data_IF_156309078176
#
_entry.id   IF_156309078176
#
_cell.length_a   1.000
_cell.length_b   1.000
_cell.length_c   1.000
_cell.angle_alpha   90.00
_cell.angle_beta   90.00
_cell.angle_gamma   90.00
#
_symmetry.space_group_name_H-M   'P 1'
#
loop_
_entity.id
_entity.type
_entity.pdbx_description
1 polymer ?
#
# COMPACT_ATOMS: atom_id res chain seq x y z
N UNK A 1 -20.36 -25.61 12.49
CA UNK A 1 -20.62 -24.37 11.43
C UNK A 1 -21.18 -23.09 11.49
N UNK A 2 -22.72 -23.20 12.19
CA UNK A 2 -23.34 -22.43 12.41
C UNK A 2 -23.19 -21.30 13.18
N UNK A 3 -22.07 -21.43 14.26
CA UNK A 3 -21.45 -21.04 15.13
C UNK A 3 -21.19 -19.02 14.50
N UNK A 4 -20.84 -19.27 13.39
CA UNK A 4 -19.65 -18.22 13.04
C UNK A 4 -20.58 -16.88 12.83
N UNK A 5 -21.84 -17.05 11.63
CA UNK A 5 -22.88 -16.09 11.98
C UNK A 5 -23.30 -16.02 13.54
N UNK A 6 -24.03 -16.63 14.16
CA UNK A 6 -23.81 -16.32 15.61
C UNK A 6 -23.26 -15.27 16.10
N UNK A 7 -21.75 -15.56 16.12
CA UNK A 7 -20.76 -14.82 16.69
C UNK A 7 -20.99 -13.59 16.28
N UNK A 8 -20.64 -13.17 14.99
CA UNK A 8 -21.09 -12.03 14.25
C UNK A 8 -22.16 -11.39 14.25
N UNK A 9 -23.77 -11.72 14.98
CA UNK A 9 -24.19 -11.35 15.41
C UNK A 9 -24.07 -10.85 16.58
N UNK A 10 -24.03 -11.28 17.62
CA UNK A 10 -23.76 -11.00 18.57
C UNK A 10 -22.57 -9.88 18.70
N UNK A 11 -21.78 -9.95 17.96
CA UNK A 11 -20.58 -8.99 17.88
C UNK A 11 -21.40 -7.65 17.69
N UNK A 12 -22.44 -7.80 16.78
CA UNK A 12 -23.17 -6.23 16.08
C UNK A 12 -23.83 -5.86 17.62
N UNK A 13 -24.85 -7.28 17.98
CA UNK A 13 -25.92 -6.44 18.66
C UNK A 13 -24.67 -5.86 20.07
N UNK A 14 -23.58 -6.22 20.09
CA UNK A 14 -22.66 -5.86 21.23
C UNK A 14 -22.25 -4.29 21.01
N UNK A 15 -21.46 -3.99 19.85
CA UNK A 15 -20.71 -3.27 19.19
C UNK A 15 -21.32 -2.05 18.68
N UNK A 16 -22.59 -2.41 18.44
CA UNK A 16 -23.70 -1.51 17.42
C UNK A 16 -22.99 -1.30 16.14
N UNK A 17 -21.73 -2.00 15.16
CA UNK A 17 -21.40 -2.39 14.14
C UNK A 17 -21.82 -2.90 13.45
N UNK A 18 -22.40 -2.75 11.86
CA UNK A 18 -22.99 -3.64 10.88
C UNK A 18 -21.87 -3.82 9.96
N UNK A 19 -21.81 -5.74 9.78
CA UNK A 19 -21.24 -5.86 8.49
C UNK A 19 -21.81 -5.30 7.41
N UNK A 20 -20.66 -4.75 6.50
CA UNK A 20 -20.96 -4.45 5.27
C UNK A 20 -20.46 -5.81 4.10
N UNK A 21 -22.06 -6.23 3.99
CA UNK A 21 -22.31 -7.44 3.17
C UNK A 21 -21.31 -7.64 1.40
N UNK A 22 -21.25 -6.06 0.98
CA UNK A 22 -20.92 -5.96 0.17
C UNK A 22 -19.71 -5.95 -0.24
N UNK A 23 -18.67 -5.68 0.93
CA UNK A 23 -17.14 -5.25 1.21
C UNK A 23 -16.50 -6.84 1.54
N UNK A 24 -17.56 -7.50 1.71
CA UNK A 24 -17.37 -8.90 2.75
C UNK A 24 -16.64 -9.93 1.68
N UNK A 25 -15.52 -10.89 1.62
CA UNK A 25 -15.15 -11.34 0.58
C UNK A 25 -14.22 -12.61 1.60
N UNK A 26 -14.14 -13.67 0.83
CA UNK A 26 -13.71 -14.87 1.13
C UNK A 26 -12.34 -15.18 0.24
N UNK A 27 -11.30 -15.52 0.91
CA UNK A 27 -10.45 -15.46 -0.75
C UNK A 27 -9.75 -17.09 -0.25
N UNK A 28 -10.16 -17.92 -1.00
CA UNK A 28 -9.40 -19.23 -0.78
C UNK A 28 -7.64 -19.20 -0.79
N UNK A 29 -7.30 -19.66 0.01
CA UNK A 29 -5.47 -19.87 -0.12
C UNK A 29 -5.14 -21.56 -0.59
N UNK A 30 -4.48 -21.32 -1.67
CA UNK A 30 -4.68 -23.10 -2.38
C UNK A 30 -6.17 -23.55 -2.58
N UNK A 31 -5.74 -25.06 -2.79
CA UNK A 31 -6.76 -25.67 -2.63
C UNK A 31 -7.65 -25.81 -1.41
N UNK A 32 -9.20 -25.45 -1.70
CA UNK A 32 -9.93 -25.58 -0.51
C UNK A 32 -11.06 -26.03 -0.45
N UNK A 33 -11.26 -27.52 -0.07
CA UNK A 33 -12.33 -27.88 -0.79
C UNK A 33 -13.45 -27.42 0.06
N UNK A 34 -14.78 -26.94 -0.58
CA UNK A 34 -16.04 -26.65 -0.48
C UNK A 34 -16.14 -24.96 0.16
N UNK A 35 -15.47 -24.26 -0.48
CA UNK A 35 -15.35 -22.56 -0.24
C UNK A 35 -16.54 -21.84 -0.50
N UNK A 36 -17.30 -22.24 -1.59
CA UNK A 36 -18.51 -22.13 -1.82
C UNK A 36 -19.88 -22.14 -0.92
N UNK A 37 -19.93 -23.49 -0.65
CA UNK A 37 -20.71 -23.42 0.84
C UNK A 37 -20.47 -23.38 2.15
N UNK A 38 -19.19 -22.95 2.35
CA UNK A 38 -18.60 -21.59 3.46
C UNK A 38 -19.17 -20.17 3.35
N UNK A 39 -19.25 -19.71 1.85
CA UNK A 39 -19.25 -18.32 1.86
C UNK A 39 -20.65 -18.37 1.43
N UNK A 40 -21.24 -19.30 0.96
CA UNK A 40 -23.11 -19.27 1.24
C UNK A 40 -23.60 -18.99 2.77
N UNK A 41 -23.29 -20.24 3.59
CA UNK A 41 -23.57 -20.38 5.19
C UNK A 41 -23.20 -18.70 5.55
N UNK A 42 -21.68 -18.07 5.27
CA UNK A 42 -21.48 -17.31 5.98
C UNK A 42 -22.28 -15.70 5.24
N UNK A 43 -22.97 -15.61 4.02
CA UNK A 43 -23.21 -14.95 2.97
C UNK A 43 -22.54 -13.83 2.58
N UNK A 44 -21.17 -14.36 2.43
CA UNK A 44 -19.86 -13.83 1.91
C UNK A 44 -19.54 -13.95 0.47
N UNK A 45 -19.32 -13.24 -0.32
CA UNK A 45 -18.45 -13.35 -1.63
C UNK A 45 -17.60 -14.57 -1.84
N UNK A 46 -17.47 -15.14 -2.55
CA UNK A 46 -15.88 -16.24 -2.91
C UNK A 46 -15.09 -14.80 -3.95
N UNK A 47 -13.89 -14.35 -3.65
CA UNK A 47 -13.10 -13.82 -4.53
C UNK A 47 -11.55 -14.70 -4.62
N UNK A 48 -10.80 -14.02 -5.74
CA UNK A 48 -9.80 -14.36 -6.54
C UNK A 48 -8.11 -13.42 -5.81
N UNK A 49 -7.52 -14.51 -5.79
CA UNK A 49 -6.20 -13.62 -5.45
C UNK A 49 -4.90 -13.43 -6.80
N UNK A 50 -4.42 -12.46 -6.91
CA UNK A 50 -4.13 -11.36 -5.82
C UNK A 50 -5.07 -9.95 -5.92
N UNK A 51 -5.45 -9.47 -4.52
CA UNK A 51 -6.28 -8.62 -4.27
C UNK A 51 -5.10 -7.65 -3.51
N UNK A 52 -5.90 -6.11 -2.93
CA UNK A 52 -4.73 -5.34 -3.02
C UNK A 52 -5.91 -4.55 -1.25
N UNK A 53 -4.98 -5.28 0.02
CA UNK A 53 -5.67 -5.02 1.28
C UNK A 53 -4.21 -4.15 1.65
N UNK A 54 -4.97 -2.62 2.16
CA UNK A 54 -4.70 -1.87 2.99
C UNK A 54 -2.94 -1.10 1.75
N UNK A 55 -3.18 -1.05 0.67
CA UNK A 55 -2.37 -0.80 -0.71
C UNK A 55 -1.34 -2.34 -0.94
N UNK A 56 -1.26 -3.27 0.03
CA UNK A 56 -0.75 -4.43 -0.56
C UNK A 56 -1.01 -5.43 -1.14
N UNK A 57 -0.46 -5.77 -2.07
CA UNK A 57 -0.83 -7.10 -2.93
C UNK A 57 -0.72 -8.20 -2.43
N UNK A 58 -1.81 -8.95 -1.74
CA UNK A 58 -2.09 -10.54 -1.21
C UNK A 58 -1.86 -11.59 -2.13
N UNK A 59 -1.38 -12.35 -2.61
CA UNK A 59 -1.33 -13.60 -2.93
C UNK A 59 -0.78 -13.35 -4.23
N UNK A 60 0.04 -12.02 -4.62
CA UNK A 60 1.10 -11.79 -5.75
C UNK A 60 2.18 -12.37 -5.24
N UNK A 61 3.22 -13.00 -6.39
CA UNK A 61 4.49 -13.42 -6.12
C UNK A 61 5.60 -12.53 -5.73
N UNK A 62 6.00 -13.22 -4.42
CA UNK A 62 6.42 -12.06 -3.54
C UNK A 62 8.18 -11.13 -4.35
N UNK A 63 8.64 -12.08 -5.29
CA UNK A 63 9.51 -11.52 -6.07
C UNK A 63 9.17 -10.48 -7.40
N UNK A 64 7.89 -10.13 -7.59
CA UNK A 64 7.67 -8.97 -8.27
C UNK A 64 7.85 -7.91 -8.17
N UNK A 65 8.89 -7.58 -8.95
CA UNK A 65 8.88 -5.87 -8.98
C UNK A 65 7.27 -5.18 -9.15
N UNK A 66 6.60 -5.36 -9.85
CA UNK A 66 5.37 -4.99 -10.05
C UNK A 66 4.79 -4.65 -8.37
N UNK A 67 5.45 -5.70 -7.04
CA UNK A 67 4.62 -5.44 -6.02
C UNK A 67 5.26 -3.13 -5.72
N UNK A 68 6.35 -3.21 -6.09
CA UNK A 68 7.00 -1.94 -5.48
C UNK A 68 6.40 -0.73 -7.15
N UNK A 69 6.07 -1.02 -8.21
CA UNK A 69 5.64 -0.36 -8.88
C UNK A 69 5.06 0.69 -8.19
N UNK A 70 3.80 0.38 -7.72
CA UNK A 70 2.90 1.23 -7.01
C UNK A 70 3.56 2.12 -5.80
N UNK A 71 4.39 1.45 -5.17
CA UNK A 71 5.19 2.56 -4.26
C UNK A 71 5.76 3.51 -4.86
N UNK A 72 6.38 3.70 -6.12
CA UNK A 72 7.51 4.09 -6.85
C UNK A 72 6.65 5.07 -7.43
N UNK A 73 5.49 4.82 -8.09
CA UNK A 73 4.50 5.78 -8.92
C UNK A 73 3.95 6.20 -7.54
N UNK A 74 3.30 6.35 -6.32
CA UNK A 74 2.95 7.08 -5.55
C UNK A 74 4.15 8.13 -4.77
N UNK A 75 5.38 7.65 -4.66
CA UNK A 75 6.20 8.43 -4.55
C UNK A 75 6.05 9.71 -5.68
N UNK A 76 6.98 9.33 -6.74
CA UNK A 76 6.50 10.17 -7.88
C UNK A 76 5.52 11.08 -8.69
N UNK A 77 4.28 10.69 -8.36
CA UNK A 77 3.26 11.65 -7.77
C UNK A 77 2.99 12.63 -6.81
N UNK A 78 3.74 12.16 -5.80
CA UNK A 78 3.57 13.08 -4.61
C UNK A 78 4.91 14.15 -5.21
N UNK A 79 6.01 13.49 -5.77
CA UNK A 79 7.16 15.11 -6.31
C UNK A 79 6.81 15.81 -6.92
N UNK A 80 5.98 15.50 -8.32
CA UNK A 80 4.63 16.60 -9.33
C UNK A 80 4.14 17.22 -8.75
N UNK A 81 3.66 17.14 -7.38
CA UNK A 81 2.40 17.80 -6.40
C UNK A 81 3.32 18.64 -5.17
N UNK A 82 4.66 18.55 -4.96
CA UNK A 82 5.04 19.19 -4.58
C UNK A 82 5.77 20.68 -5.77
N UNK A 83 5.18 21.67 -5.13
CA UNK A 83 6.31 22.63 -5.62
C UNK A 83 7.23 23.21 -5.70
N UNK A 84 8.53 22.17 -6.22
CA UNK A 84 10.50 22.31 -5.54
C UNK A 84 10.74 23.43 -5.67
N UNK A 85 10.30 24.72 -6.75
CA UNK A 85 10.64 25.43 -6.88
C UNK A 85 10.80 26.63 -5.21
N UNK A 86 9.41 26.28 -4.32
CA UNK A 86 9.24 27.45 -3.45
C UNK A 86 9.64 27.07 -2.46
N UNK A 87 10.45 25.53 -2.45
CA UNK A 87 10.80 24.92 -0.98
C UNK A 87 12.09 25.15 -0.74
N UNK A 88 12.47 25.46 0.40
CA UNK A 88 13.96 25.14 0.85
C UNK A 88 14.37 24.21 0.52
N UNK A 89 15.95 24.40 0.86
CA UNK A 89 16.65 22.82 1.12
C UNK A 89 16.50 22.05 2.25
N UNK A 90 15.84 22.96 3.42
CA UNK A 90 15.77 22.32 4.27
C UNK A 90 14.33 21.60 4.73
N UNK A 91 13.43 22.32 3.96
CA UNK A 91 11.80 22.02 3.94
C UNK A 91 11.70 20.67 2.51
N UNK A 92 12.59 20.77 1.17
CA UNK A 92 12.85 19.37 0.68
C UNK A 92 13.12 18.31 1.36
N UNK A 93 14.73 18.18 2.62
CA UNK A 93 14.81 17.26 3.55
C UNK A 93 13.86 16.86 4.39
N UNK A 94 13.28 17.56 4.75
CA UNK A 94 11.68 17.18 5.74
C UNK A 94 10.92 16.69 4.94
N UNK A 95 10.33 17.17 3.99
CA UNK A 95 9.59 16.19 2.79
C UNK A 95 9.84 14.83 2.36
N UNK A 96 11.50 14.84 2.08
CA UNK A 96 11.91 13.44 2.09
C UNK A 96 11.68 12.41 2.78
N UNK A 97 12.19 12.57 4.54
CA UNK A 97 12.33 11.83 5.26
C UNK A 97 11.17 11.61 6.13
N UNK A 98 10.23 12.57 5.84
CA UNK A 98 8.66 12.81 7.09
C UNK A 98 8.20 11.71 5.81
N UNK A 99 7.52 11.75 4.25
CA UNK A 99 6.98 11.45 3.48
C UNK A 99 7.58 10.35 2.53
N UNK A 100 8.83 10.99 1.51
CA UNK A 100 8.53 9.84 0.92
C UNK A 100 9.79 8.46 1.35
N UNK A 101 9.83 8.69 2.81
CA UNK A 101 10.79 7.38 3.27
C UNK A 101 9.63 6.40 4.10
N UNK A 102 8.35 7.06 4.60
CA UNK A 102 7.09 6.51 4.90
C UNK A 102 6.81 5.78 4.06
N UNK A 103 6.66 5.85 2.88
CA UNK A 103 5.78 5.46 1.54
C UNK A 103 6.10 3.87 1.58
N UNK A 104 7.76 3.73 1.39
CA UNK A 104 8.46 1.88 1.21
C UNK A 104 8.46 1.18 2.36
N UNK A 105 8.81 2.05 4.04
CA UNK A 105 8.86 1.68 5.02
C UNK A 105 8.04 1.12 5.20
N UNK A 106 6.45 1.22 5.14
CA UNK A 106 5.02 -0.01 5.12
C UNK A 106 5.94 -1.33 4.48
N UNK A 107 6.16 -1.16 3.25
CA UNK A 107 6.17 -2.37 2.04
C UNK A 107 6.96 -2.94 2.78
N UNK A 108 8.57 -2.50 3.31
CA UNK A 108 9.80 -3.03 3.54
C UNK A 108 9.64 -4.07 4.83
N UNK A 109 8.73 -3.64 5.68
CA UNK A 109 8.68 -4.76 6.98
C UNK A 109 7.40 -5.33 6.35
N UNK A 110 7.17 -5.93 5.21
CA UNK A 110 6.49 -7.16 4.67
C UNK A 110 7.35 -8.00 3.74
N UNK A 111 7.90 -7.27 2.47
CA UNK A 111 8.60 -7.93 1.71
C UNK A 111 10.25 -7.21 2.03
N UNK A 112 11.01 -7.78 1.25
CA UNK A 112 12.65 -7.44 0.78
C UNK A 112 12.75 -6.61 -0.10
N UNK A 113 13.14 -5.43 -0.39
CA UNK A 113 13.37 -4.69 -0.99
C UNK A 113 14.11 -5.35 -1.98
N UNK A 114 14.10 -5.01 -3.27
CA UNK A 114 15.03 -5.35 -4.26
C UNK A 114 15.82 -4.16 -4.73
N UNK A 115 17.22 -4.51 -4.77
CA UNK A 115 18.26 -3.41 -5.08
C UNK A 115 17.77 -2.71 -5.90
N UNK A 116 17.39 -3.39 -7.42
CA UNK A 116 16.56 -2.49 -8.05
C UNK A 116 15.50 -1.13 -7.65
N UNK A 117 14.82 -1.57 -6.98
CA UNK A 117 14.06 -0.57 -6.27
C UNK A 117 14.43 0.56 -5.70
N UNK A 118 15.51 0.05 -4.60
CA UNK A 118 16.22 0.86 -3.80
C UNK A 118 16.99 1.66 -4.58
N UNK A 119 17.46 1.14 -5.31
CA UNK A 119 18.56 2.49 -6.74
C UNK A 119 17.68 3.28 -7.43
N UNK A 120 16.16 2.97 -7.48
CA UNK A 120 15.11 3.97 -7.97
C UNK A 120 14.49 4.61 -7.01
N UNK A 121 14.52 4.55 -6.05
CA UNK A 121 13.56 5.30 -4.75
C UNK A 121 15.24 6.09 -4.20
N UNK A 122 16.42 5.58 -4.44
CA UNK A 122 17.10 6.44 -4.05
C UNK A 122 17.41 7.98 -5.23
N UNK A 123 17.36 7.27 -6.40
CA UNK A 123 17.33 8.54 -7.57
C UNK A 123 15.97 9.82 -7.45
N UNK A 124 15.06 9.10 -7.10
CA UNK A 124 13.77 9.74 -7.37
C UNK A 124 14.16 11.35 -5.57
N UNK A 125 14.81 10.55 -4.65
CA UNK A 125 15.36 11.36 -3.65
C UNK A 125 16.25 12.41 -3.85
N UNK A 126 17.20 11.96 -4.12
CA UNK A 126 18.48 12.68 -4.86
C UNK A 126 17.50 13.68 -5.94
N UNK A 127 16.87 13.53 -7.33
CA UNK A 127 16.84 14.24 -8.19
C UNK A 127 15.67 15.34 -7.44
N UNK A 128 14.95 15.20 -6.70
CA UNK A 128 14.06 16.10 -5.60
C UNK A 128 14.46 17.03 -4.63
N UNK A 129 15.69 16.60 -3.91
CA UNK A 129 16.76 17.29 -3.46
C UNK A 129 17.42 18.26 -4.42
N UNK A 130 18.00 17.74 -4.94
CA UNK A 130 18.93 18.87 -6.20
C UNK A 130 18.27 20.00 -7.23
N UNK A 131 17.16 19.36 -7.56
CA UNK A 131 15.83 20.24 -8.60
C UNK A 131 16.05 21.68 -7.83
N UNK A 132 15.87 21.85 -7.08
CA UNK A 132 16.14 23.39 -6.23
C UNK A 132 17.08 23.87 -5.87
N UNK A 133 18.40 23.47 -6.79
CA UNK A 133 19.72 24.26 -6.24
C UNK A 133 20.37 24.67 -7.57
N UNK A 134 19.60 23.94 -8.99
CA UNK A 134 20.75 24.33 -10.00
C UNK A 134 19.91 25.39 -10.11
N UNK A 135 18.61 25.94 -9.46
CA UNK A 135 18.33 27.69 -10.56
C UNK A 135 18.92 28.52 -9.08
N UNK A 136 19.92 28.53 -8.24
CA UNK A 136 20.55 29.34 -7.50
C UNK A 136 22.30 29.39 -7.77
N UNK A 137 22.24 29.01 -9.22
CA UNK A 137 23.96 28.88 -9.49
C UNK A 137 24.18 29.88 -10.51
N UNK A 138 23.64 31.09 -10.64
CA UNK A 138 24.14 32.33 -10.84
C UNK A 138 23.56 33.45 -10.38
N UNK A 139 24.03 34.00 -9.69
CA UNK A 139 24.21 35.72 -9.28
C UNK A 139 25.42 35.84 -8.26
N UNK A 140 26.21 36.44 -8.68
CA UNK A 140 27.06 37.01 -7.53
C UNK A 140 28.58 36.11 -7.40
#
# INVERSE_FOLDING_TARGET
MLISRVILNIFEAVSGLHINWNKSFIYPVNIVPNIEDLAYKLGWKVGELPITYLGIPLGAKSKSSGIWSGVIEKCERKLVNWKCQYLSSSDRLTLVNSVLDALPSYMMSIFPIPAKVTKRLDAIRRNFLWKGSEDKGVAS
#
